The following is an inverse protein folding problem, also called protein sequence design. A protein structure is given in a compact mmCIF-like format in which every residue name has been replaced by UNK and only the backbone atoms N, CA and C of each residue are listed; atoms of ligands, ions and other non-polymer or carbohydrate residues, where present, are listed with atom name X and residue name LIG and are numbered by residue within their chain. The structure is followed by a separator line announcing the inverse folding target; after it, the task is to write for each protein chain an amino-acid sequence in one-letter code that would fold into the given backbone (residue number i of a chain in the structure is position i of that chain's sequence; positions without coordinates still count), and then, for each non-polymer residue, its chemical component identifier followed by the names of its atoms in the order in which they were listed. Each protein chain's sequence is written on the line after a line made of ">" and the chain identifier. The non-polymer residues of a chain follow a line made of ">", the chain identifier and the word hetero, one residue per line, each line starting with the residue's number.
data_IF_099457841357
#
_entry.id   IF_099457841357
#
_cell.length_a   1.000
_cell.length_b   1.000
_cell.length_c   1.000
_cell.angle_alpha   90.00
_cell.angle_beta   90.00
_cell.angle_gamma   90.00
#
_symmetry.space_group_name_H-M   'P 1'
#
loop_
_entity.id
_entity.type
_entity.pdbx_description
1 polymer ?
#
# COMPACT_ATOMS: atom_id res chain seq x y z
N UNK A 1 0.67 18.18 19.95
CA UNK A 1 0.16 19.62 19.27
C UNK A 1 -1.26 19.46 19.09
N UNK A 2 -2.59 20.33 19.30
CA UNK A 2 -3.81 20.05 19.03
C UNK A 2 -3.64 20.12 17.13
N UNK A 3 -3.44 19.31 16.15
CA UNK A 3 -3.45 19.57 14.64
C UNK A 3 -4.99 20.50 14.56
N UNK A 4 -5.16 21.37 13.60
CA UNK A 4 -6.44 21.70 13.05
C UNK A 4 -6.50 20.84 11.78
N UNK A 5 -7.58 19.97 11.86
CA UNK A 5 -7.79 19.53 11.02
C UNK A 5 -8.11 20.49 9.44
N UNK A 6 -7.82 20.68 8.26
CA UNK A 6 -8.24 20.97 7.05
C UNK A 6 -10.04 20.69 6.86
N UNK A 7 -10.58 22.10 6.48
CA UNK A 7 -11.66 22.04 5.52
C UNK A 7 -11.40 20.23 4.57
N UNK A 8 -12.00 19.50 4.39
CA UNK A 8 -12.24 18.74 3.31
C UNK A 8 -12.31 19.18 1.84
N UNK A 9 -11.43 19.14 0.62
CA UNK A 9 -11.39 19.58 0.08
C UNK A 9 -12.45 19.16 -1.22
N UNK A 10 -13.12 20.29 -2.04
CA UNK A 10 -14.20 20.41 -3.06
C UNK A 10 -13.34 20.07 -4.45
N UNK A 11 -12.28 19.79 -4.92
CA UNK A 11 -12.11 19.45 -5.83
C UNK A 11 -10.52 19.07 -5.66
N UNK A 12 -10.13 18.43 -6.83
CA UNK A 12 -8.81 17.51 -6.43
C UNK A 12 -7.57 18.93 -6.79
N UNK A 13 -6.20 18.25 -6.79
CA UNK A 13 -5.29 19.10 -6.67
C UNK A 13 -4.74 20.27 -8.05
N UNK A 14 -4.94 19.49 -8.92
CA UNK A 14 -5.08 19.71 -10.56
C UNK A 14 -7.06 20.91 -10.75
N UNK A 15 -7.36 21.20 -9.74
CA UNK A 15 -8.86 21.52 -9.86
C UNK A 15 -9.63 20.63 -10.94
N UNK A 16 -9.56 19.73 -10.88
CA UNK A 16 -10.67 18.73 -11.51
C UNK A 16 -11.74 18.71 -10.23
N UNK A 17 -12.79 18.30 -11.10
CA UNK A 17 -13.93 17.74 -10.07
C UNK A 17 -13.43 16.60 -8.98
N UNK A 18 -13.93 16.28 -7.76
CA UNK A 18 -13.65 14.94 -7.16
C UNK A 18 -15.02 14.22 -7.60
N UNK A 19 -14.21 12.79 -8.36
CA UNK A 19 -15.00 11.95 -8.62
C UNK A 19 -15.15 11.08 -7.55
N UNK A 20 -16.64 10.74 -7.21
CA UNK A 20 -16.69 9.80 -6.25
C UNK A 20 -17.60 8.60 -6.57
N UNK A 21 -16.51 7.16 -6.75
CA UNK A 21 -17.43 6.24 -6.79
C UNK A 21 -18.12 4.99 -5.55
N UNK A 22 -18.51 4.56 -5.63
CA UNK A 22 -19.55 3.19 -4.12
C UNK A 22 -18.46 2.03 -5.00
N UNK A 23 -18.11 1.93 -3.23
CA UNK A 23 -17.85 0.38 -3.25
C UNK A 23 -18.87 -0.78 -3.38
N UNK A 24 -19.07 -1.72 -4.09
CA UNK A 24 -20.06 -2.80 -4.11
C UNK A 24 -19.65 -4.15 -3.47
N UNK A 25 -18.40 -3.95 -3.39
CA UNK A 25 -18.02 -5.50 -2.54
C UNK A 25 -16.67 -5.15 -1.99
N UNK A 26 -16.42 -5.87 -0.72
CA UNK A 26 -15.19 -6.03 0.17
C UNK A 26 -15.02 -6.90 0.70
N UNK A 27 -13.50 -7.32 1.20
CA UNK A 27 -13.45 -8.61 1.81
C UNK A 27 -11.81 -8.77 2.26
N UNK A 28 -11.03 -9.63 2.99
CA UNK A 28 -10.24 -9.82 3.22
C UNK A 28 -9.52 -11.18 2.59
N UNK A 29 -8.11 -10.39 2.69
CA UNK A 29 -7.45 -11.59 1.26
C UNK A 29 -6.37 -12.47 1.76
N UNK A 30 -6.47 -13.53 2.28
CA UNK A 30 -5.42 -14.38 2.56
C UNK A 30 -4.16 -14.74 1.80
N UNK A 31 -3.04 -14.91 2.79
CA UNK A 31 -1.40 -14.27 2.27
C UNK A 31 -1.20 -15.43 0.94
N UNK A 32 -1.84 -17.08 0.58
CA UNK A 32 -1.78 -17.56 -0.51
C UNK A 32 -2.89 -16.82 -1.64
N UNK A 33 -3.97 -15.75 -1.58
CA UNK A 33 -4.59 -15.76 -2.97
C UNK A 33 -4.29 -13.81 -3.27
N UNK A 34 -2.83 -13.34 -2.48
CA UNK A 34 -2.75 -12.27 -2.83
C UNK A 34 -2.14 -11.66 -4.14
N UNK A 35 -1.31 -12.54 -4.33
CA UNK A 35 -0.60 -12.52 -6.04
C UNK A 35 -1.63 -12.92 -7.02
N UNK A 36 -2.81 -13.87 -6.76
CA UNK A 36 -4.04 -13.92 -7.75
C UNK A 36 -5.20 -12.68 -7.71
N UNK A 37 -5.15 -11.69 -6.62
CA UNK A 37 -5.91 -11.11 -6.26
C UNK A 37 -5.46 -9.76 -7.01
N UNK A 38 -3.97 -9.54 -6.58
CA UNK A 38 -2.99 -8.26 -7.42
C UNK A 38 -3.07 -8.65 -9.01
N UNK A 39 -3.25 -9.99 -9.46
CA UNK A 39 -3.05 -10.01 -11.22
C UNK A 39 -4.52 -10.08 -11.48
N UNK A 40 -5.47 -10.34 -10.98
CA UNK A 40 -7.32 -10.65 -11.44
C UNK A 40 -7.68 -9.48 -11.40
N UNK A 41 -7.40 -8.32 -10.31
CA UNK A 41 -8.25 -7.01 -9.98
C UNK A 41 -7.51 -5.91 -9.50
N UNK A 42 -5.90 -5.62 -9.56
CA UNK A 42 -5.40 -5.17 -9.13
C UNK A 42 -4.33 -4.82 -7.63
N UNK A 43 -4.35 -3.28 -6.96
CA UNK A 43 -3.65 -3.29 -6.01
C UNK A 43 -4.53 -3.63 -4.83
N UNK A 44 -3.79 -4.35 -3.96
CA UNK A 44 -4.60 -4.82 -2.46
C UNK A 44 -3.69 -3.99 -1.42
N UNK A 45 -5.03 -3.55 -0.52
CA UNK A 45 -4.50 -2.67 0.66
C UNK A 45 -3.59 -3.48 2.20
N UNK A 46 -2.57 -3.29 2.29
CA UNK A 46 -1.68 -3.89 3.26
C UNK A 46 -1.70 -3.33 5.04
N UNK A 47 -2.05 -3.43 5.63
CA UNK A 47 -1.69 -3.25 7.18
C UNK A 47 -0.13 -3.52 7.64
N UNK A 48 0.96 -3.14 7.58
CA UNK A 48 2.31 -3.63 8.67
C UNK A 48 2.35 -3.05 9.60
N UNK A 49 3.20 -3.66 10.09
CA UNK A 49 4.26 -2.71 11.30
C UNK A 49 5.43 -2.74 10.75
N UNK A 50 5.39 -0.72 11.35
CA UNK A 50 6.78 -0.04 11.20
C UNK A 50 7.51 0.05 11.99
N UNK A 51 8.67 -0.47 11.50
CA UNK A 51 10.26 -0.51 12.70
C UNK A 51 11.02 0.75 12.35
N UNK A 52 11.43 1.30 13.59
CA UNK A 52 12.34 2.21 13.82
C UNK A 52 13.38 2.20 12.08
N UNK A 53 13.67 0.85 11.37
CA UNK A 53 15.07 0.78 10.53
C UNK A 53 14.36 1.01 9.23
N UNK A 54 12.73 0.61 9.38
CA UNK A 54 11.90 0.99 7.93
C UNK A 54 11.93 2.82 7.05
N UNK A 55 12.06 3.74 8.74
CA UNK A 55 12.14 4.90 8.10
C UNK A 55 13.23 5.25 7.17
N UNK A 56 14.20 4.75 7.85
CA UNK A 56 15.39 4.82 6.91
C UNK A 56 15.85 4.63 5.34
N UNK A 57 14.77 3.06 5.17
CA UNK A 57 14.47 2.36 3.70
C UNK A 57 14.92 3.68 2.80
N UNK A 58 16.14 2.78 1.55
CA UNK A 58 16.30 3.61 0.66
C UNK A 58 16.15 2.87 -0.74
N UNK A 59 16.20 1.33 -0.72
CA UNK A 59 16.42 0.77 -1.85
C UNK A 59 16.66 -0.86 -0.99
N UNK A 60 16.09 -1.82 -2.19
CA UNK A 60 16.61 -3.03 -2.22
C UNK A 60 15.61 -3.95 -1.39
N UNK A 61 15.29 -5.34 -1.24
CA UNK A 61 14.42 -5.69 -0.12
C UNK A 61 14.35 -5.54 0.47
N UNK A 62 13.54 -4.75 1.60
CA UNK A 62 13.45 -4.75 2.72
C UNK A 62 13.19 -5.79 3.71
N UNK A 63 14.70 -6.24 4.80
CA UNK A 63 14.20 -6.93 5.82
C UNK A 63 14.47 -5.93 6.99
N UNK A 64 13.28 -6.28 7.60
CA UNK A 64 13.57 -6.09 8.65
C UNK A 64 15.30 -6.48 10.22
N UNK A 65 15.56 -5.79 10.85
CA UNK A 65 17.42 -6.14 11.08
C UNK A 65 16.97 -5.70 12.39
N UNK A 66 16.50 -4.64 13.00
CA UNK A 66 16.61 -4.31 14.13
C UNK A 66 16.47 -2.88 14.52
N UNK A 67 15.83 -2.23 15.86
CA UNK A 67 15.15 -1.14 16.31
C UNK A 67 13.44 -1.47 16.91
N UNK A 68 13.42 -0.36 17.29
CA UNK A 68 11.72 -0.74 18.21
C UNK A 68 10.18 -0.39 17.08
N UNK A 69 9.54 -0.83 17.73
CA UNK A 69 8.18 -0.47 16.78
C UNK A 69 7.87 0.96 16.63
N UNK A 70 7.56 1.48 15.74
CA UNK A 70 7.29 2.83 15.19
C UNK A 70 5.88 2.67 15.34
N UNK A 71 4.72 2.02 14.87
CA UNK A 71 3.54 1.43 15.36
C UNK A 71 3.28 0.46 13.74
N UNK A 72 1.73 1.17 13.47
CA UNK A 72 0.91 0.15 12.16
C UNK A 72 0.97 1.03 11.05
N UNK A 73 1.19 1.01 9.79
CA UNK A 73 0.89 1.65 8.73
C UNK A 73 0.06 0.95 7.65
N UNK A 74 -0.51 1.82 6.98
CA UNK A 74 -1.35 1.33 5.65
C UNK A 74 -1.09 1.57 4.49
N UNK A 75 -0.55 0.56 3.32
CA UNK A 75 -0.04 0.98 2.31
C UNK A 75 -0.97 -0.06 1.05
N UNK A 76 -0.29 0.32 -0.43
CA UNK A 76 -1.06 -1.10 -1.29
C UNK A 76 0.47 -1.44 -1.68
N UNK A 77 -0.25 -2.85 -1.85
CA UNK A 77 0.65 -3.96 -3.16
C UNK A 77 0.66 -3.81 -4.02
N UNK A 78 1.16 -3.31 -5.09
CA UNK A 78 1.03 -3.67 -7.11
C UNK A 78 1.59 -4.60 -7.45
N UNK A 79 2.54 -5.19 -6.82
CA UNK A 79 2.99 -6.47 -7.42
C UNK A 79 3.94 -6.78 -6.59
N UNK A 80 4.21 -7.97 -7.02
CA UNK A 80 6.05 -9.00 -6.70
C UNK A 80 6.71 -9.22 -7.63
N UNK A 81 7.70 -9.95 -7.44
CA UNK A 81 9.00 -10.03 -7.88
C UNK A 81 9.78 -10.91 -7.29
N UNK A 82 11.38 -11.40 -7.47
CA UNK A 82 12.59 -11.65 -7.08
C UNK A 82 13.55 -10.67 -7.61
N UNK A 83 14.06 -10.53 -6.65
CA UNK A 83 15.73 -9.76 -6.71
C UNK A 83 16.94 -10.07 -5.91
N UNK A 84 17.67 -10.40 -6.65
CA UNK A 84 18.73 -11.29 -6.58
C UNK A 84 18.75 -13.01 -5.35
N UNK A 85 17.68 -13.30 -6.21
CA UNK A 85 17.27 -14.81 -5.54
C UNK A 85 16.33 -14.05 -4.35
N UNK A 86 15.66 -13.09 -4.22
CA UNK A 86 14.74 -12.66 -2.43
C UNK A 86 13.43 -12.43 -3.29
N UNK A 87 12.36 -12.83 -2.97
CA UNK A 87 11.26 -12.70 -3.35
C UNK A 87 10.66 -12.01 -2.52
N UNK A 88 10.12 -10.26 -3.34
CA UNK A 88 9.63 -9.38 -2.76
C UNK A 88 7.86 -8.80 -3.26
N UNK A 89 7.58 -8.27 -2.04
CA UNK A 89 5.96 -7.77 -2.85
C UNK A 89 6.55 -6.50 -2.88
N UNK A 90 6.29 -5.59 -4.22
CA UNK A 90 6.00 -4.42 -4.30
C UNK A 90 4.97 -3.30 -4.06
N UNK A 91 5.67 -2.49 -2.98
CA UNK A 91 4.68 -1.68 -2.35
C UNK A 91 4.43 0.10 -2.78
N UNK A 92 3.39 0.84 -2.85
CA UNK A 92 3.40 1.66 -2.71
C UNK A 92 3.00 2.46 -1.82
N UNK A 93 4.07 3.47 -1.01
CA UNK A 93 3.90 4.20 -0.02
C UNK A 93 2.83 5.59 0.50
N UNK A 94 2.79 6.04 0.67
CA UNK A 94 1.98 7.00 1.27
C UNK A 94 2.34 8.36 1.86
N UNK A 95 4.16 8.57 1.36
CA UNK A 95 4.86 9.63 1.92
C UNK A 95 4.99 10.30 0.63
N UNK A 96 6.49 11.05 0.48
CA UNK A 96 6.75 11.78 -0.53
C UNK A 96 7.49 10.57 -1.34
N UNK A 97 7.85 10.66 -2.63
CA UNK A 97 9.03 10.37 -3.61
C UNK A 97 9.80 10.44 -3.55
N UNK A 98 10.62 11.48 -2.58
CA UNK A 98 12.19 11.66 -2.24
C UNK A 98 12.11 10.01 -1.08
N UNK A 99 11.37 9.50 -0.58
CA UNK A 99 11.71 8.76 0.11
C UNK A 99 11.95 6.88 -0.52
N UNK A 100 12.27 6.02 -0.09
CA UNK A 100 12.79 4.38 -0.53
C UNK A 100 13.33 5.06 -2.23
N UNK A 101 12.39 3.94 -3.23
CA UNK A 101 12.33 3.88 -4.34
C UNK A 101 11.68 4.82 -5.31
N UNK A 102 11.56 6.38 -4.99
CA UNK A 102 10.92 7.39 -5.64
C UNK A 102 9.45 6.79 -5.19
N UNK A 103 9.20 6.71 -3.74
CA UNK A 103 7.96 6.25 -2.97
C UNK A 103 7.50 4.77 -3.27
N UNK A 104 8.21 4.26 -3.81
CA UNK A 104 8.02 2.68 -3.75
C UNK A 104 8.80 2.23 -2.15
N UNK A 105 8.44 1.06 -2.31
CA UNK A 105 9.53 -0.12 -1.46
C UNK A 105 8.76 -1.76 -1.80
N UNK A 106 10.35 -2.12 -1.54
CA UNK A 106 9.99 -3.69 -1.43
C UNK A 106 10.19 -4.40 0.09
N UNK A 107 9.24 -5.16 0.09
CA UNK A 107 9.13 -6.01 1.63
C UNK A 107 9.58 -7.18 1.01
N UNK A 108 10.11 -8.43 1.76
CA UNK A 108 10.13 -9.45 1.75
C UNK A 108 8.72 -10.30 2.21
N UNK A 109 8.76 -11.13 1.19
CA UNK A 109 7.81 -11.95 0.90
C UNK A 109 7.66 -13.59 1.10
N UNK A 110 6.62 -13.89 1.59
CA UNK A 110 6.85 -15.44 1.96
C UNK A 110 7.10 -15.84 3.30
N UNK A 111 7.51 -14.91 4.03
CA UNK A 111 7.66 -15.06 5.22
C UNK A 111 7.23 -14.25 6.66
N UNK A 112 6.15 -13.70 6.51
CA UNK A 112 4.96 -13.16 7.09
C UNK A 112 5.68 -11.75 7.74
N UNK A 113 7.06 -10.97 7.04
CA UNK A 113 7.69 -10.22 7.55
C UNK A 113 6.58 -8.85 7.97
N UNK A 114 7.26 -8.28 9.02
CA UNK A 114 6.36 -6.78 9.94
C UNK A 114 4.74 -7.39 9.76
N UNK A 115 4.32 -8.70 9.97
CA UNK A 115 3.02 -8.65 9.53
C UNK A 115 2.15 -8.55 8.18
N UNK A 116 2.94 -7.66 6.70
CA UNK A 116 2.13 -7.53 6.38
C UNK A 116 1.47 -8.70 5.48
N UNK A 117 1.47 -10.03 5.76
CA UNK A 117 0.63 -10.67 4.90
C UNK A 117 -0.41 -11.07 5.82
N UNK A 118 -0.58 -10.49 6.63
CA UNK A 118 -2.01 -10.99 7.81
C UNK A 118 -3.38 -9.86 7.77
N UNK A 119 -2.88 -8.71 7.31
CA UNK A 119 -4.12 -7.96 7.20
C UNK A 119 -4.24 -7.25 5.85
N UNK A 120 -4.68 -8.23 5.09
CA UNK A 120 -4.35 -7.61 3.31
C UNK A 120 -6.40 -7.35 3.18
N UNK A 121 -6.77 -5.96 2.73
CA UNK A 121 -7.99 -5.94 2.30
C UNK A 121 -8.19 -5.30 1.11
N UNK A 122 -9.35 -5.50 0.53
CA UNK A 122 -9.67 -5.75 -1.22
C UNK A 122 -10.98 -4.77 -1.08
N UNK A 123 -11.36 -3.76 -1.97
CA UNK A 123 -12.65 -3.05 -2.40
C UNK A 123 -12.94 -3.36 -4.00
N UNK A 124 -13.70 -3.74 -4.40
CA UNK A 124 -14.56 -3.41 -5.99
C UNK A 124 -15.35 -2.62 -6.32
N UNK A 125 -14.71 -1.38 -6.68
CA UNK A 125 -15.80 0.45 -6.86
C UNK A 125 -16.44 -0.12 -8.33
N UNK A 126 -17.56 0.08 -8.04
CA UNK A 126 -18.56 0.62 -9.56
C UNK A 126 -17.68 1.38 -10.20
N UNK A 127 -17.53 1.16 -11.27
CA UNK A 127 -17.00 1.46 -12.95
C UNK A 127 -17.82 2.71 -13.15
N UNK A 128 -17.24 3.62 -13.30
CA UNK A 128 -17.81 5.27 -13.67
C UNK A 128 -18.15 4.69 -15.31
N UNK A 129 -19.03 5.45 -15.64
CA UNK A 129 -19.91 5.06 -16.75
C UNK A 129 -18.61 6.08 -17.77
N UNK A 130 -18.93 6.06 -19.08
CA UNK A 130 -18.23 6.63 -19.43
C UNK A 130 -18.69 8.74 -19.89
N UNK A 131 -19.96 8.64 -19.51
CA UNK A 131 -20.64 9.75 -19.47
C UNK A 131 -20.02 10.89 -18.02
N UNK A 132 -19.56 10.15 -16.97
CA UNK A 132 -18.97 10.60 -16.18
C UNK A 132 -17.79 11.00 -15.54
N UNK A 133 -17.11 10.54 -16.69
CA UNK A 133 -15.28 10.60 -16.98
C UNK A 133 -15.09 12.10 -17.89
#
# INVERSE_FOLDING_TARGET
>A
TKGKVPQCPETCDNKSDIIRTKVHDWHYVKADQIQEEIYKHGPVTVGFVVYQDFMYYAGGVYIHQKGWIEGFHAVIFIGWGVENDVPYWLAQNSWTDQWGELGYFKILRGKVQCECESNITVGYPDCLEDEEL
#
